data_IF_447742702028
#
_entry.id   IF_447742702028
#
_cell.length_a   1.000
_cell.length_b   1.000
_cell.length_c   1.000
_cell.angle_alpha   90.00
_cell.angle_beta   90.00
_cell.angle_gamma   90.00
#
_symmetry.space_group_name_H-M   'P 1'
#
loop_
_entity.id
_entity.type
_entity.pdbx_description
1 polymer ?
#
# COMPACT_ATOMS: atom_id res chain seq x y z
N UNK A 1 4.73 31.07 17.82
CA UNK A 1 5.37 30.10 18.59
C UNK A 1 4.24 29.34 19.34
N UNK A 2 3.33 29.82 20.05
CA UNK A 2 2.27 28.88 20.79
C UNK A 2 1.54 28.16 20.06
N UNK A 3 1.21 28.40 18.52
CA UNK A 3 0.12 27.75 17.82
C UNK A 3 0.60 26.13 17.27
N UNK A 4 1.82 26.19 16.67
CA UNK A 4 2.23 25.38 16.03
C UNK A 4 2.50 24.29 17.59
N UNK A 5 3.01 24.48 18.63
CA UNK A 5 3.10 23.90 19.75
C UNK A 5 1.82 23.45 20.17
N UNK A 6 0.32 23.81 20.23
CA UNK A 6 -0.82 23.58 20.64
C UNK A 6 -1.22 22.61 19.24
N UNK A 7 -1.08 23.24 18.31
CA UNK A 7 -1.21 22.07 17.45
C UNK A 7 -0.50 20.39 17.92
N UNK A 8 0.72 20.56 17.79
CA UNK A 8 1.37 19.29 18.32
C UNK A 8 0.89 18.50 20.02
N UNK A 9 0.88 19.47 20.79
CA UNK A 9 0.11 19.00 21.85
C UNK A 9 -1.34 18.54 21.41
N UNK A 10 -2.36 18.72 20.68
CA UNK A 10 -3.51 18.05 20.55
C UNK A 10 -3.23 16.79 19.31
N UNK A 11 -2.21 17.03 18.53
CA UNK A 11 -1.64 15.88 17.89
C UNK A 11 -1.28 14.34 18.95
N UNK A 12 -0.67 14.76 19.89
CA UNK A 12 0.02 13.87 20.71
C UNK A 12 -1.21 13.57 21.75
N UNK A 13 -1.96 14.59 21.96
CA UNK A 13 -3.22 14.23 23.12
C UNK A 13 -4.04 13.21 22.14
N UNK A 14 -4.42 13.11 20.60
CA UNK A 14 -5.09 12.43 20.21
C UNK A 14 -4.86 10.80 19.78
N UNK A 15 -3.50 11.15 19.26
CA UNK A 15 -2.69 9.93 19.63
C UNK A 15 -2.70 8.78 20.94
N UNK A 16 -2.43 9.72 22.35
CA UNK A 16 -2.51 8.60 23.38
C UNK A 16 -3.72 8.46 23.51
N UNK A 17 -5.38 9.28 23.25
CA UNK A 17 -6.73 9.01 23.20
C UNK A 17 -6.58 7.58 22.49
N UNK A 18 -6.16 7.79 20.98
CA UNK A 18 -6.33 6.46 19.95
C UNK A 18 -5.80 5.25 20.32
N UNK A 19 -4.25 5.44 21.11
CA UNK A 19 -3.94 4.42 21.82
C UNK A 19 -4.53 3.96 23.07
N UNK A 20 -5.13 4.53 23.59
CA UNK A 20 -5.86 3.99 24.98
C UNK A 20 -6.97 3.47 24.00
N UNK A 21 -8.22 3.85 23.16
CA UNK A 21 -9.14 3.45 22.93
C UNK A 21 -8.90 2.05 22.12
N UNK A 22 -7.33 1.58 21.72
CA UNK A 22 -6.85 0.67 20.78
C UNK A 22 -6.67 -0.44 22.25
N UNK A 23 -6.08 0.24 22.82
CA UNK A 23 -5.52 -1.02 24.20
C UNK A 23 -6.84 -1.04 25.26
N UNK A 24 -8.21 -0.39 25.26
CA UNK A 24 -9.08 -0.58 25.87
C UNK A 24 -10.18 -2.04 24.49
N UNK A 25 -10.28 -1.63 23.24
CA UNK A 25 -10.68 -2.82 22.42
C UNK A 25 -9.52 -4.12 23.12
N UNK A 26 -8.51 -4.26 22.51
CA UNK A 26 -8.07 -5.51 22.69
C UNK A 26 -7.74 -5.81 24.07
N UNK A 27 -7.90 -5.25 25.44
CA UNK A 27 -7.76 -5.41 26.52
C UNK A 27 -8.85 -5.02 27.23
N UNK A 28 -10.30 -5.67 27.09
CA UNK A 28 -11.08 -5.34 28.54
C UNK A 28 -11.12 -6.36 29.65
N UNK A 29 -10.76 -7.36 29.43
CA UNK A 29 -9.99 -8.21 30.11
C UNK A 29 -8.73 -8.19 31.41
N UNK A 30 -7.94 -7.38 30.48
CA UNK A 30 -6.48 -7.98 30.63
C UNK A 30 -5.86 -5.98 31.57
N UNK A 31 -7.05 -5.27 31.71
CA UNK A 31 -6.78 -4.60 32.79
C UNK A 31 -5.94 -4.96 34.21
N UNK A 32 -5.68 -6.10 33.97
CA UNK A 32 -4.57 -6.70 35.61
C UNK A 32 -3.66 -7.16 34.80
N UNK A 33 -3.33 -7.11 33.57
CA UNK A 33 -1.79 -7.39 33.28
C UNK A 33 -1.08 -6.11 33.02
N UNK A 34 -0.39 -5.66 34.19
CA UNK A 34 0.28 -4.51 34.02
C UNK A 34 2.11 -5.05 33.41
N UNK A 35 1.86 -5.56 33.12
CA UNK A 35 3.06 -5.70 32.16
C UNK A 35 4.08 -5.16 30.85
N UNK A 36 2.33 -5.23 30.41
CA UNK A 36 2.12 -4.60 28.71
C UNK A 36 1.35 -3.01 28.58
N UNK A 37 2.18 -2.51 28.58
CA UNK A 37 2.10 -1.18 28.41
C UNK A 37 1.47 -0.45 27.42
N UNK A 38 1.96 -1.37 26.27
CA UNK A 38 1.73 -1.05 24.77
C UNK A 38 2.15 -2.33 24.06
N UNK A 39 0.89 -4.05 23.50
CA UNK A 39 0.49 -4.77 23.10
C UNK A 39 1.53 -4.86 21.76
N UNK A 40 1.58 -3.76 20.75
CA UNK A 40 2.15 -3.35 19.92
C UNK A 40 3.83 -3.06 19.92
N UNK A 41 4.51 -3.12 20.47
CA UNK A 41 5.73 -2.46 20.44
C UNK A 41 6.11 -3.90 21.11
N UNK A 42 5.62 -4.46 22.36
CA UNK A 42 6.13 -5.76 23.23
C UNK A 42 5.99 -6.90 21.46
N UNK A 43 5.23 -6.69 20.72
CA UNK A 43 4.97 -8.00 19.56
C UNK A 43 5.85 -6.98 18.26
N UNK A 44 7.09 -6.33 18.66
CA UNK A 44 7.36 -5.65 17.70
C UNK A 44 6.85 -4.97 16.55
N UNK A 45 6.04 -3.80 17.16
CA UNK A 45 5.27 -3.27 15.83
C UNK A 45 5.63 -1.85 16.03
N UNK A 46 5.30 -0.58 15.34
CA UNK A 46 6.07 0.89 15.75
C UNK A 46 4.85 1.21 16.39
N UNK A 47 5.19 2.05 17.55
CA UNK A 47 3.82 2.93 17.90
C UNK A 47 2.77 3.71 16.98
N UNK A 48 3.59 3.99 15.68
CA UNK A 48 3.24 5.07 14.89
C UNK A 48 3.25 4.15 13.51
N UNK A 49 2.33 4.57 12.91
CA UNK A 49 2.85 3.74 11.29
C UNK A 49 3.28 5.34 10.41
N UNK A 50 4.31 5.24 9.75
CA UNK A 50 4.35 6.52 9.05
C UNK A 50 4.31 6.14 8.02
N UNK A 51 4.33 7.34 7.06
CA UNK A 51 4.82 7.21 5.56
C UNK A 51 5.54 5.98 5.16
N UNK A 52 6.96 6.30 5.47
CA UNK A 52 7.97 5.78 4.96
C UNK A 52 7.68 4.33 5.40
N UNK A 53 7.18 3.62 6.30
CA UNK A 53 7.01 2.73 6.68
C UNK A 53 5.53 1.81 5.72
N UNK A 54 4.79 2.53 5.32
CA UNK A 54 3.76 2.43 4.56
C UNK A 54 4.48 2.35 3.25
N UNK A 55 5.45 3.12 2.49
CA UNK A 55 6.17 3.21 1.37
C UNK A 55 6.94 1.82 1.01
N UNK A 56 7.70 1.84 2.21
CA UNK A 56 8.55 0.26 2.37
C UNK A 56 7.40 -1.18 1.82
N UNK A 57 6.29 -1.07 3.16
CA UNK A 57 5.63 -2.18 2.37
C UNK A 57 5.10 -2.33 1.33
N UNK A 58 4.67 -1.07 0.36
CA UNK A 58 4.22 -0.86 -0.71
C UNK A 58 5.24 -1.40 -2.02
N UNK A 59 6.68 -1.08 -2.04
CA UNK A 59 7.54 -0.93 -2.54
C UNK A 59 8.26 -2.30 -2.56
N UNK A 60 8.16 -3.19 -1.51
CA UNK A 60 9.06 -4.41 -1.38
C UNK A 60 8.17 -5.73 -1.11
N UNK A 61 6.58 -5.42 0.06
CA UNK A 61 6.21 -6.65 0.36
C UNK A 61 5.09 -6.84 -0.79
N UNK A 62 5.20 -7.96 -1.34
CA UNK A 62 4.05 -8.13 -2.22
C UNK A 62 2.86 -8.18 -2.25
N UNK A 63 2.46 -8.60 -0.83
CA UNK A 63 1.14 -8.44 -0.17
C UNK A 63 0.56 -7.29 -0.64
N UNK A 64 0.90 -6.44 -0.06
CA UNK A 64 0.87 -4.98 0.40
C UNK A 64 0.62 -4.71 -1.00
N UNK A 65 1.34 -4.67 -1.85
CA UNK A 65 1.57 -4.21 -3.14
C UNK A 65 0.62 -4.51 -4.29
N UNK A 66 0.34 -5.93 -4.52
CA UNK A 66 -0.47 -6.49 -4.86
C UNK A 66 -1.93 -6.12 -4.45
N UNK A 67 -2.36 -5.72 -3.15
CA UNK A 67 -3.41 -5.39 -2.58
C UNK A 67 -3.99 -3.56 -3.36
N UNK A 68 -2.69 -3.06 -3.42
CA UNK A 68 -2.86 -1.62 -3.79
C UNK A 68 -3.06 -1.37 -5.89
N UNK A 69 -2.22 -2.04 -6.12
CA UNK A 69 -2.49 -2.65 -7.65
C UNK A 69 -3.65 -3.22 -8.18
N UNK A 70 -4.31 -4.05 -7.47
CA UNK A 70 -5.59 -4.91 -7.77
C UNK A 70 -6.45 -3.85 -7.52
N UNK A 71 -6.74 -3.26 -6.40
CA UNK A 71 -7.57 -2.30 -6.34
C UNK A 71 -7.40 -1.14 -7.43
N UNK A 72 -6.62 -0.30 -7.47
CA UNK A 72 -6.80 0.91 -8.49
C UNK A 72 -6.80 -0.01 -9.97
N UNK A 73 -6.18 -1.13 -10.47
CA UNK A 73 -6.08 -1.70 -12.06
C UNK A 73 -7.35 -2.01 -12.08
N UNK A 74 -8.36 -2.43 -10.67
CA UNK A 74 -9.97 -2.72 -11.35
C UNK A 74 -10.78 -1.62 -11.30
N UNK A 75 -10.48 -0.51 -10.15
CA UNK A 75 -11.23 0.83 -10.67
C UNK A 75 -10.83 1.38 -11.77
N UNK A 76 -10.10 1.76 -12.68
CA UNK A 76 -9.74 2.51 -13.57
C UNK A 76 -9.21 1.12 -14.27
N UNK A 77 -9.55 0.26 -14.65
CA UNK A 77 -9.74 -0.47 -16.08
C UNK A 77 -10.44 0.10 -17.14
N UNK A 78 -11.55 0.78 -17.06
CA UNK A 78 -11.68 2.15 -18.39
C UNK A 78 -11.78 3.58 -17.62
N UNK A 79 -10.97 4.27 -18.30
CA UNK A 79 -10.89 5.93 -18.10
C UNK A 79 -12.79 6.29 -17.76
N UNK A 80 -13.36 7.05 -16.84
CA UNK A 80 -14.32 7.88 -16.51
C UNK A 80 -14.82 8.77 -18.36
N UNK A 81 -16.22 8.91 -18.62
CA UNK A 81 -16.09 10.04 -19.20
C UNK A 81 -17.07 11.22 -17.90
N UNK A 82 -16.79 12.63 -18.46
CA UNK A 82 -17.02 13.62 -17.99
C UNK A 82 -18.03 14.10 -19.21
N UNK A 83 -19.26 14.43 -18.67
CA UNK A 83 -20.42 15.04 -19.19
C UNK A 83 -21.10 16.03 -18.40
N UNK A 84 -21.77 17.23 -19.43
CA UNK A 84 -22.47 18.36 -19.30
C UNK A 84 -23.97 17.85 -19.04
N UNK A 85 -24.48 17.49 -17.94
CA UNK A 85 -25.91 17.73 -17.39
C UNK A 85 -25.87 16.41 -16.31
N UNK A 86 -27.09 15.85 -16.29
CA UNK A 86 -27.27 14.60 -15.50
C UNK A 86 -27.69 13.38 -16.15
N UNK A 87 -28.04 13.62 -17.13
CA UNK A 87 -28.31 11.76 -17.84
C UNK A 87 -27.70 11.66 -19.09
N UNK A 88 -26.67 10.50 -19.15
CA UNK A 88 -25.89 10.14 -20.39
C UNK A 88 -26.33 9.86 -21.44
N UNK A 89 -28.25 9.43 -21.63
CA UNK A 89 -28.81 8.96 -22.62
C UNK A 89 -29.62 10.10 -23.73
N UNK A 90 -29.50 11.23 -23.66
CA UNK A 90 -30.36 12.35 -23.74
C UNK A 90 -30.20 13.07 -25.21
N UNK A 91 -28.76 13.23 -25.77
CA UNK A 91 -27.95 13.55 -26.57
C UNK A 91 -26.55 12.90 -27.61
N UNK A 92 -27.21 11.99 -28.29
CA UNK A 92 -25.88 11.41 -29.35
C UNK A 92 -25.10 12.58 -29.74
N UNK A 93 -25.03 13.85 -29.21
CA UNK A 93 -24.20 14.90 -29.59
C UNK A 93 -23.64 15.51 -28.63
N UNK A 94 -22.04 15.24 -29.06
CA UNK A 94 -21.12 15.59 -27.47
C UNK A 94 -21.05 17.55 -28.02
N UNK A 95 -21.58 17.91 -26.54
CA UNK A 95 -21.79 19.71 -26.36
C UNK A 95 -20.35 20.70 -26.47
N UNK A 96 -20.48 21.96 -26.82
CA UNK A 96 -18.88 22.36 -26.98
C UNK A 96 -17.86 22.53 -25.72
N UNK A 97 -18.74 22.47 -24.12
CA UNK A 97 -18.04 22.23 -23.31
C UNK A 97 -17.44 20.17 -23.23
N UNK A 98 -18.19 19.26 -23.58
CA UNK A 98 -17.79 18.23 -23.13
C UNK A 98 -16.53 18.18 -24.50
N UNK A 99 -16.65 18.95 -25.77
CA UNK A 99 -15.37 18.88 -26.72
C UNK A 99 -14.07 19.43 -26.01
N UNK A 100 -14.22 20.42 -25.15
CA UNK A 100 -13.47 21.10 -24.96
C UNK A 100 -12.88 20.67 -23.56
N UNK A 101 -13.59 19.82 -22.60
CA UNK A 101 -13.32 18.95 -21.12
C UNK A 101 -12.15 17.84 -22.08
N UNK A 102 -12.52 16.93 -22.96
CA UNK A 102 -11.83 15.93 -23.29
C UNK A 102 -10.37 16.46 -23.91
N UNK A 103 -10.43 17.94 -24.63
CA UNK A 103 -8.90 18.26 -24.51
C UNK A 103 -8.31 18.00 -23.30
N UNK A 104 -8.59 18.32 -22.25
CA UNK A 104 -7.94 18.52 -21.05
C UNK A 104 -7.55 17.15 -20.76
N UNK A 105 -8.80 16.23 -20.56
CA UNK A 105 -9.11 15.30 -19.90
C UNK A 105 -8.59 13.73 -20.46
N UNK A 106 -7.27 13.73 -21.18
CA UNK A 106 -6.99 13.28 -22.33
C UNK A 106 -6.37 11.84 -21.46
N UNK A 107 -6.27 10.70 -22.77
CA UNK A 107 -5.96 9.41 -21.75
C UNK A 107 -4.61 9.48 -20.82
N UNK A 108 -3.96 9.94 -21.49
CA UNK A 108 -2.73 10.58 -20.49
C UNK A 108 -2.61 11.39 -19.25
N UNK A 109 -3.92 12.38 -19.34
CA UNK A 109 -4.07 12.85 -17.97
C UNK A 109 -5.07 11.32 -16.88
N UNK A 110 -5.60 11.12 -17.38
CA UNK A 110 -6.51 9.77 -16.60
C UNK A 110 -5.18 8.69 -16.13
N UNK A 111 -4.08 9.04 -16.92
CA UNK A 111 -3.13 7.86 -16.75
C UNK A 111 -2.64 8.58 -15.45
N UNK A 112 -2.03 9.58 -15.08
CA UNK A 112 -1.67 10.52 -14.08
C UNK A 112 -2.44 10.48 -12.99
N UNK A 113 -3.88 10.59 -12.94
CA UNK A 113 -4.64 10.57 -12.20
C UNK A 113 -5.06 9.27 -11.32
N UNK A 114 -5.16 8.36 -12.10
CA UNK A 114 -4.79 6.41 -11.78
C UNK A 114 -3.22 6.42 -10.91
N UNK A 115 -2.52 7.34 -11.59
CA UNK A 115 -1.14 6.74 -10.47
C UNK A 115 -1.47 7.78 -9.21
N UNK A 116 -1.88 9.14 -9.23
CA UNK A 116 -1.94 9.63 -7.99
C UNK A 116 -3.13 8.60 -7.20
N UNK A 117 -4.19 8.00 -7.53
CA UNK A 117 -4.93 6.90 -6.88
C UNK A 117 -4.25 6.17 -6.66
N UNK A 118 -3.57 5.50 -6.81
CA UNK A 118 -2.22 4.25 -6.53
C UNK A 118 -1.56 5.26 -5.51
N UNK A 119 -0.69 6.20 -5.33
CA UNK A 119 0.11 7.10 -4.30
C UNK A 119 -0.76 7.32 -3.04
N UNK A 120 -2.10 7.90 -3.55
CA UNK A 120 -2.85 8.14 -2.07
C UNK A 120 -3.23 7.14 -1.13
N UNK A 121 -3.50 5.62 -2.01
CA UNK A 121 -3.51 4.55 -0.95
C UNK A 121 -2.81 4.12 -0.07
N UNK A 122 -1.34 4.37 -0.64
CA UNK A 122 -0.03 4.12 0.16
C UNK A 122 -0.36 4.86 0.79
N UNK A 123 0.01 6.06 0.87
CA UNK A 123 0.43 7.55 1.56
C UNK A 123 -0.77 8.64 2.13
N UNK A 124 -2.16 8.13 2.30
CA UNK A 124 -3.18 9.19 2.77
C UNK A 124 -3.94 9.77 1.70
N UNK A 125 -2.57 10.47 0.96
CA UNK A 125 -2.91 11.42 -0.16
C UNK A 125 -1.96 11.59 -1.07
N UNK A 126 -2.20 12.13 -2.23
CA UNK A 126 -1.19 12.62 -3.57
C UNK A 126 -1.69 13.81 -3.64
N UNK A 127 -0.24 14.13 -4.56
CA UNK A 127 -0.76 15.76 -4.83
C UNK A 127 -0.67 15.35 -6.36
N UNK A 128 -1.81 16.51 -6.82
CA UNK A 128 -1.46 16.60 -8.30
C UNK A 128 -1.11 17.70 -9.02
N UNK A 129 0.24 18.05 -9.04
CA UNK A 129 0.92 19.41 -9.66
C UNK A 129 0.34 20.10 -11.06
N UNK A 130 0.00 20.82 -10.80
CA UNK A 130 -0.74 21.49 -12.05
C UNK A 130 0.47 22.99 -12.69
N UNK A 131 0.65 22.38 -14.06
CA UNK A 131 1.82 22.85 -14.74
C UNK A 131 0.88 23.54 -15.59
N UNK A 132 0.91 25.25 -15.38
CA UNK A 132 -0.24 25.92 -16.57
C UNK A 132 0.87 26.88 -17.04
N UNK A 133 0.31 27.04 -18.04
CA UNK A 133 1.28 28.17 -19.23
C UNK A 133 1.38 29.62 -18.67
N UNK A 134 1.61 29.65 -17.82
CA UNK A 134 1.79 31.09 -17.33
C UNK A 134 3.00 31.95 -16.86
N UNK A 135 4.23 31.25 -17.04
CA UNK A 135 5.52 32.32 -17.24
C UNK A 135 5.40 32.46 -15.55
N UNK A 136 4.90 32.00 -14.98
CA UNK A 136 5.23 32.57 -13.28
C UNK A 136 5.73 31.39 -12.62
N UNK A 137 6.28 31.91 -11.16
CA UNK A 137 7.31 30.92 -10.36
C UNK A 137 5.90 30.28 -9.81
N UNK A 138 6.39 28.86 -9.23
CA UNK A 138 5.52 27.87 -8.74
C UNK A 138 5.14 28.28 -7.28
N UNK A 139 5.38 29.56 -6.58
CA UNK A 139 5.44 29.96 -5.22
C UNK A 139 4.36 31.19 -5.57
N UNK A 140 3.73 31.60 -6.85
CA UNK A 140 2.97 32.52 -7.30
C UNK A 140 1.55 31.99 -7.64
N UNK A 141 0.17 32.43 -7.76
CA UNK A 141 -0.89 32.25 -7.92
C UNK A 141 -0.69 32.06 -9.09
N UNK A 142 -1.62 31.36 -9.86
CA UNK A 142 -2.42 31.01 -11.58
C UNK A 142 -2.89 31.69 -12.24
N UNK A 143 -2.16 32.05 -13.08
CA UNK A 143 -2.57 33.59 -13.78
C UNK A 143 -4.21 32.77 -15.21
N UNK A 144 -5.11 33.08 -14.50
CA UNK A 144 -6.74 32.64 -15.02
C UNK A 144 -6.68 32.85 -16.41
N UNK A 145 -7.31 31.61 -16.80
CA UNK A 145 -7.45 31.38 -18.03
C UNK A 145 -6.14 31.23 -19.61
N UNK A 146 -5.34 30.23 -18.25
CA UNK A 146 -3.92 29.87 -19.10
C UNK A 146 -4.27 28.45 -19.74
N UNK A 147 -3.40 28.13 -20.49
CA UNK A 147 -3.83 26.47 -20.37
C UNK A 147 -3.22 25.71 -19.61
N UNK A 148 -3.85 24.13 -19.63
CA UNK A 148 -2.99 23.44 -18.64
C UNK A 148 -2.33 22.64 -20.06
N UNK A 149 -0.82 22.57 -19.19
CA UNK A 149 -0.19 21.91 -20.28
C UNK A 149 -0.10 20.72 -20.07
N UNK A 150 0.45 19.98 -18.26
CA UNK A 150 0.81 18.68 -17.72
C UNK A 150 0.42 18.71 -16.22
N UNK A 151 0.14 17.28 -16.17
CA UNK A 151 0.07 17.30 -14.45
C UNK A 151 1.56 16.57 -14.19
N UNK A 152 2.03 16.47 -12.61
CA UNK A 152 3.17 15.75 -12.12
C UNK A 152 1.82 15.58 -10.82
N UNK A 153 2.23 14.11 -10.55
CA UNK A 153 2.08 13.21 -9.28
C UNK A 153 3.18 13.40 -8.40
N UNK A 154 2.80 13.77 -7.05
CA UNK A 154 3.89 13.56 -5.99
C UNK A 154 2.65 12.74 -4.78
N UNK A 155 3.90 12.23 -4.22
CA UNK A 155 3.99 11.35 -3.26
C UNK A 155 3.48 11.92 -1.76
N UNK A 156 2.99 11.42 -1.04
CA UNK A 156 2.82 12.69 0.69
C UNK A 156 4.07 12.14 1.20
N UNK A 157 5.29 11.72 1.12
CA UNK A 157 6.23 11.90 2.00
C UNK A 157 7.10 13.16 0.88
N UNK A 158 6.79 13.43 -0.45
CA UNK A 158 7.45 14.48 -1.22
C UNK A 158 6.65 15.67 -1.56
N UNK A 159 5.69 15.84 -0.80
CA UNK A 159 4.38 16.74 -0.74
C UNK A 159 4.08 17.36 0.31
N UNK A 160 4.42 17.96 1.06
CA UNK A 160 4.01 18.26 2.71
C UNK A 160 3.57 20.14 2.61
N UNK A 161 3.04 20.19 3.88
CA UNK A 161 2.44 21.85 4.13
C UNK A 161 3.76 22.26 4.43
N UNK A 162 4.23 23.65 3.83
CA UNK A 162 4.96 24.15 4.01
C UNK A 162 4.44 25.91 4.78
N UNK A 163 3.27 25.96 4.99
CA UNK A 163 3.09 27.18 5.81
C UNK A 163 1.55 26.72 5.69
N UNK A 164 0.86 27.56 6.89
CA UNK A 164 -0.82 27.20 6.97
C UNK A 164 -1.05 28.44 7.40
N UNK A 165 -2.57 28.66 7.28
CA UNK A 165 -3.36 29.83 7.47
C UNK A 165 -4.03 29.94 8.58
N UNK A 166 -3.19 30.56 9.70
CA UNK A 166 -4.10 30.04 10.97
C UNK A 166 -4.35 31.87 11.46
N UNK A 167 -4.97 32.38 10.00
CA UNK A 167 -5.57 33.74 10.38
C UNK A 167 -7.18 33.15 10.68
N UNK A 168 -7.42 33.19 12.44
CA UNK A 168 -8.82 33.47 12.86
C UNK A 168 -9.96 34.18 12.26
N UNK A 169 -9.96 34.89 11.17
CA UNK A 169 -10.59 36.03 10.26
C UNK A 169 -10.33 35.65 8.85
N UNK A 170 -9.43 34.46 8.89
CA UNK A 170 -9.51 34.65 7.04
C UNK A 170 -10.18 33.19 6.86
N UNK A 171 -10.93 33.42 5.60
CA UNK A 171 -11.67 32.14 4.77
C UNK A 171 -10.85 31.16 4.62
N UNK A 172 -9.83 30.74 4.66
CA UNK A 172 -9.19 30.20 4.15
C UNK A 172 -7.82 29.17 5.49
N UNK A 173 -8.68 29.91 7.07
CA UNK A 173 -7.88 28.83 8.19
C UNK A 173 -8.26 27.91 8.22
N UNK A 174 -6.60 27.39 8.63
CA UNK A 174 -6.27 26.15 8.64
C UNK A 174 -6.77 25.32 7.32
N UNK A 175 -6.46 25.89 6.25
CA UNK A 175 -5.76 25.26 4.96
C UNK A 175 -4.36 25.71 4.34
N UNK A 176 -3.76 24.50 3.65
CA UNK A 176 -2.33 24.95 3.59
C UNK A 176 -2.50 26.08 2.21
N UNK A 177 -1.49 27.69 3.39
CA UNK A 177 -0.99 28.41 2.72
C UNK A 177 -0.06 28.86 1.77
N UNK A 178 0.67 27.34 1.84
CA UNK A 178 2.02 27.13 0.89
C UNK A 178 1.87 25.53 0.99
N UNK A 179 2.38 24.72 -0.40
CA UNK A 179 2.82 23.50 -0.60
C UNK A 179 4.32 23.42 -0.21
N UNK A 180 5.11 22.58 0.06
CA UNK A 180 6.74 22.57 -0.16
C UNK A 180 7.11 21.17 -0.79
N UNK A 181 7.47 21.06 -1.99
CA UNK A 181 7.59 20.17 -2.62
C UNK A 181 9.27 19.71 -2.94
N UNK A 182 9.21 18.18 -2.59
CA UNK A 182 10.63 17.94 -2.83
C UNK A 182 10.89 16.81 -3.65
N UNK A 183 11.48 17.97 -5.05
CA UNK A 183 11.72 17.06 -5.96
C UNK A 183 13.26 16.75 -6.43
N UNK A 184 13.15 15.48 -6.84
CA UNK A 184 14.02 14.86 -6.78
C UNK A 184 14.92 15.29 -8.44
N UNK A 185 15.90 15.87 -8.66
CA UNK A 185 16.93 15.76 -9.65
C UNK A 185 17.69 14.80 -10.65
N UNK A 186 17.61 15.03 -11.67
CA UNK A 186 18.15 13.42 -12.63
C UNK A 186 19.77 13.22 -11.70
N UNK A 187 20.17 14.46 -11.36
CA UNK A 187 21.59 14.07 -10.39
C UNK A 187 21.26 13.49 -9.04
N UNK A 188 20.45 12.89 -8.80
CA UNK A 188 20.27 12.11 -7.37
C UNK A 188 19.95 13.59 -6.35
N UNK A 189 20.39 14.46 -6.54
CA UNK A 189 20.63 15.74 -5.55
C UNK A 189 18.37 15.65 -5.44
N UNK A 190 18.21 16.63 -4.17
CA UNK A 190 16.97 16.72 -4.30
C UNK A 190 17.02 18.42 -3.71
N UNK A 191 16.05 19.23 -4.26
CA UNK A 191 15.65 20.17 -4.13
C UNK A 191 13.98 20.62 -3.36
N UNK A 192 13.89 21.74 -2.37
CA UNK A 192 12.62 22.09 -1.89
C UNK A 192 12.10 23.13 -2.84
N UNK A 193 11.26 22.96 -3.38
CA UNK A 193 10.15 24.08 -4.14
C UNK A 193 8.89 24.25 -3.17
N UNK A 194 9.05 25.38 -2.99
CA UNK A 194 7.35 25.73 -2.86
C UNK A 194 6.56 26.20 -3.99
N UNK A 195 5.60 25.81 -3.47
CA UNK A 195 4.19 25.66 -4.56
C UNK A 195 2.71 26.29 -4.18
N UNK A 196 2.34 27.40 -4.39
CA UNK A 196 1.32 28.18 -4.71
C UNK A 196 -0.03 26.75 -4.48
N UNK A 197 -1.11 27.19 -3.61
CA UNK A 197 -1.90 25.93 -3.23
C UNK A 197 -2.88 25.80 -4.71
N UNK A 198 -2.95 26.76 -5.53
CA UNK A 198 -3.78 26.85 -7.01
C UNK A 198 -3.28 25.72 -8.05
N UNK A 199 -1.57 25.77 -7.98
CA UNK A 199 -0.90 24.67 -8.67
C UNK A 199 -0.90 23.19 -8.08
N UNK A 200 -1.63 23.17 -7.19
CA UNK A 200 -1.91 21.59 -5.75
C UNK A 200 -2.94 21.58 -5.76
N UNK A 201 -3.73 20.33 -6.59
CA UNK A 201 -4.68 19.34 -6.19
C UNK A 201 -4.08 18.38 -5.27
N UNK A 202 -5.15 17.90 -3.85
CA UNK A 202 -4.69 17.03 -3.27
C UNK A 202 -6.11 15.92 -3.52
N UNK A 203 -5.35 14.16 -3.49
CA UNK A 203 -6.11 13.64 -3.81
C UNK A 203 -5.94 12.68 -2.53
N UNK A 204 -7.08 12.82 -1.94
CA UNK A 204 -6.91 11.72 -0.31
C UNK A 204 -7.57 12.66 0.59
N UNK A 205 -6.42 12.38 2.04
CA UNK A 205 -7.15 13.33 2.97
C UNK A 205 -5.24 13.37 3.64
N UNK A 206 -5.20 14.27 3.46
CA UNK A 206 -3.85 15.01 4.35
C UNK A 206 -3.85 15.51 6.04
N UNK A 207 -5.01 15.24 6.52
CA UNK A 207 -5.19 15.76 7.86
C UNK A 207 -3.94 14.70 8.94
N UNK A 208 -3.78 15.03 9.68
CA UNK A 208 -3.23 14.77 10.52
C UNK A 208 -3.83 12.88 11.42
N UNK A 209 -5.40 13.34 11.69
CA UNK A 209 -6.25 11.77 11.74
C UNK A 209 -6.12 10.60 10.59
N UNK A 210 -6.09 11.69 9.54
CA UNK A 210 -6.49 10.60 8.64
C UNK A 210 -5.96 9.07 8.25
N UNK A 211 -6.75 8.52 7.95
CA UNK A 211 -6.46 6.82 8.10
C UNK A 211 -6.16 6.05 6.35
N UNK A 212 -4.74 5.91 6.50
CA UNK A 212 -4.41 5.32 5.01
C UNK A 212 -4.77 4.12 5.15
N UNK A 213 -5.32 3.59 3.93
CA UNK A 213 -5.69 2.34 3.21
C UNK A 213 -4.92 1.30 3.42
N UNK A 214 -3.40 1.02 3.62
CA UNK A 214 -2.73 0.16 3.85
C UNK A 214 -2.43 0.39 5.43
N UNK A 215 -3.27 1.30 6.60
CA UNK A 215 -2.44 1.14 7.58
C UNK A 215 -3.24 0.22 8.56
N UNK A 216 -4.98 -0.02 8.78
CA UNK A 216 -4.80 -0.92 9.52
C UNK A 216 -4.68 -2.51 8.79
N UNK A 217 -4.08 -2.93 7.91
CA UNK A 217 -3.58 -4.13 7.52
C UNK A 217 -1.91 -4.29 7.82
N UNK A 218 -1.45 -2.97 8.32
CA UNK A 218 0.36 -3.17 8.56
C UNK A 218 0.66 -3.91 9.70
N UNK A 219 0.27 -4.31 10.35
CA UNK A 219 0.62 -5.10 11.37
C UNK A 219 0.56 -7.09 10.41
N UNK A 220 -0.68 -6.97 10.46
CA UNK A 220 -0.59 -8.13 9.58
C UNK A 220 0.24 -8.32 8.55
N UNK A 221 1.11 -7.22 7.34
CA UNK A 221 1.34 -7.55 6.42
C UNK A 221 2.98 -7.56 7.20
N UNK A 222 3.57 -6.53 8.30
CA UNK A 222 4.78 -7.16 9.15
C UNK A 222 4.61 -8.74 9.02
N UNK A 223 3.75 -8.75 10.01
CA UNK A 223 3.84 -10.74 10.70
C UNK A 223 4.20 -11.19 8.84
N UNK A 224 3.39 -11.40 8.13
CA UNK A 224 3.15 -12.06 6.82
C UNK A 224 4.66 -11.67 6.31
N UNK A 225 5.61 -11.06 6.52
CA UNK A 225 6.89 -10.77 5.87
C UNK A 225 7.92 -11.52 7.08
N UNK A 226 7.47 -11.40 8.24
CA UNK A 226 8.21 -12.36 9.16
C UNK A 226 8.13 -13.89 9.26
N UNK A 227 7.12 -14.09 8.78
CA UNK A 227 6.35 -15.59 9.22
C UNK A 227 7.64 -16.16 7.66
N UNK A 228 7.08 -15.19 6.61
CA UNK A 228 7.86 -15.65 5.29
C UNK A 228 9.05 -15.91 5.22
N UNK A 229 10.23 -14.60 6.09
CA UNK A 229 11.28 -14.58 6.30
C UNK A 229 12.32 -15.98 7.25
N UNK A 230 11.32 -15.94 8.24
CA UNK A 230 11.72 -16.78 9.19
C UNK A 230 12.18 -18.05 8.86
N UNK A 231 10.45 -18.64 7.76
CA UNK A 231 10.39 -19.74 7.19
C UNK A 231 12.36 -20.01 6.21
N UNK A 232 12.13 -19.26 5.68
CA UNK A 232 13.38 -19.32 4.56
C UNK A 232 14.64 -19.42 5.67
N UNK A 233 14.49 -18.38 6.67
CA UNK A 233 15.88 -18.90 7.68
C UNK A 233 16.38 -19.99 8.12
N UNK A 234 14.62 -20.34 8.55
CA UNK A 234 14.80 -22.20 9.14
C UNK A 234 14.95 -22.90 8.59
N UNK A 235 14.57 -23.07 7.16
CA UNK A 235 14.83 -24.03 5.73
C UNK A 235 16.57 -23.96 5.45
N UNK A 236 17.17 -22.78 5.26
CA UNK A 236 18.69 -22.45 5.27
C UNK A 236 19.13 -23.09 6.46
N UNK A 237 19.08 -23.05 7.47
CA UNK A 237 19.66 -23.87 8.65
C UNK A 237 19.77 -25.28 9.31
N UNK A 238 18.22 -25.65 8.61
CA UNK A 238 18.65 -27.00 8.63
C UNK A 238 18.72 -27.68 7.47
N UNK A 239 19.34 -27.16 6.50
CA UNK A 239 19.88 -27.28 5.19
C UNK A 239 21.40 -27.41 5.70
N UNK A 240 21.71 -26.27 6.10
CA UNK A 240 23.02 -26.38 6.75
C UNK A 240 23.36 -27.04 7.64
N UNK A 241 24.16 -28.85 7.42
CA UNK A 241 24.28 -29.57 8.84
C UNK A 241 25.13 -29.35 9.64
N UNK A 242 24.35 -28.61 10.52
CA UNK A 242 24.71 -28.21 12.23
C UNK A 242 25.36 -29.41 13.01
N UNK A 243 26.46 -29.43 13.60
CA UNK A 243 26.98 -30.19 13.84
C UNK A 243 27.26 -29.71 15.71
N UNK A 244 27.12 -30.70 16.33
CA UNK A 244 27.11 -31.05 18.10
C UNK A 244 28.52 -31.96 17.73
N UNK A 245 29.53 -31.26 18.42
CA UNK A 245 30.63 -32.46 18.50
C UNK A 245 31.06 -32.67 20.36
N UNK A 246 30.47 -33.53 21.04
CA UNK A 246 30.19 -33.65 22.12
C UNK A 246 31.72 -35.09 22.54
N UNK A 247 32.55 -34.60 23.31
CA UNK A 247 34.03 -34.83 23.17
C UNK A 247 34.40 -35.67 24.71
N UNK A 248 34.27 -36.76 24.87
CA UNK A 248 34.21 -37.61 26.11
C UNK A 248 35.17 -37.19 27.73
N UNK A 249 34.37 -37.45 28.61
CA UNK A 249 35.57 -36.38 29.61
C UNK A 249 36.94 -36.62 30.00
N UNK A 250 37.17 -38.36 28.81
CA UNK A 250 38.49 -38.56 29.25
C UNK A 250 39.02 -38.23 28.01
N UNK A 251 38.75 -37.47 27.24
CA UNK A 251 39.48 -36.75 25.84
C UNK A 251 40.41 -35.70 26.06
N UNK A 252 41.48 -35.58 25.67
CA UNK A 252 42.86 -34.96 26.19
C UNK A 252 42.56 -34.00 24.86
N UNK A 253 42.09 -32.88 25.43
CA UNK A 253 41.93 -31.88 23.66
C UNK A 253 43.04 -31.60 23.47
N UNK A 254 44.12 -31.44 24.88
CA UNK A 254 45.64 -30.85 24.83
C UNK A 254 46.23 -31.77 23.61
N UNK A 255 46.08 -32.89 23.71
CA UNK A 255 46.52 -33.82 23.09
C UNK A 255 46.73 -33.71 21.70
N UNK A 256 45.10 -33.55 21.73
CA UNK A 256 44.52 -34.04 20.45
C UNK A 256 44.71 -32.46 19.75
N UNK A 257 44.91 -31.29 20.35
CA UNK A 257 45.46 -29.81 19.59
C UNK A 257 46.77 -29.85 18.96
N UNK A 258 47.84 -30.62 19.63
CA UNK A 258 49.25 -30.86 19.51
C UNK A 258 49.26 -31.61 18.62
N UNK A 259 48.56 -33.14 18.29
CA UNK A 259 48.48 -33.90 17.16
C UNK A 259 48.10 -32.96 15.71
N UNK A 260 46.74 -31.77 15.67
CA UNK A 260 46.48 -30.71 14.85
C UNK A 260 47.82 -30.10 14.42
N UNK A 261 48.87 -29.53 15.21
CA UNK A 261 49.60 -28.56 15.39
C UNK A 261 49.00 -27.68 15.71
N UNK A 262 48.63 -27.16 16.37
CA UNK A 262 47.62 -25.70 16.94
C UNK A 262 47.36 -26.18 18.43
N UNK A 263 46.82 -24.31 18.85
CA UNK A 263 46.81 -24.33 20.14
C UNK A 263 45.25 -24.79 20.36
N UNK A 264 45.40 -25.32 21.82
CA UNK A 264 43.99 -25.49 22.40
C UNK A 264 42.90 -24.39 21.80
N UNK A 265 42.81 -23.23 21.99
CA UNK A 265 42.15 -22.50 21.54
C UNK A 265 41.76 -22.18 20.35
N UNK A 266 42.52 -22.77 19.36
CA UNK A 266 42.42 -22.75 17.41
C UNK A 266 41.86 -24.16 17.47
N UNK A 267 41.41 -24.82 18.25
CA UNK A 267 40.98 -26.37 17.73
C UNK A 267 39.26 -26.09 17.40
N UNK A 268 38.81 -25.37 18.23
CA UNK A 268 37.44 -24.59 17.38
C UNK A 268 36.93 -24.18 15.70
N UNK A 269 38.56 -23.28 15.69
CA UNK A 269 38.26 -22.87 14.03
C UNK A 269 38.58 -24.19 13.04
N UNK A 270 39.44 -25.13 13.26
CA UNK A 270 39.78 -26.77 12.77
C UNK A 270 38.06 -27.29 12.54
N UNK A 271 37.80 -27.34 13.48
CA UNK A 271 35.97 -27.86 13.39
C UNK A 271 34.94 -27.35 12.44
N UNK A 272 35.00 -25.91 12.84
CA UNK A 272 34.23 -24.99 12.25
C UNK A 272 34.88 -25.24 10.60
N UNK A 273 36.04 -25.40 10.15
CA UNK A 273 36.02 -25.49 8.76
C UNK A 273 35.81 -27.21 8.44
N UNK A 274 35.96 -28.07 8.97
CA UNK A 274 35.77 -29.20 8.66
C UNK A 274 34.08 -29.03 8.65
N UNK A 275 33.19 -28.32 9.29
CA UNK A 275 31.81 -28.73 9.32
C UNK A 275 31.80 -27.87 8.07
N UNK A 276 32.44 -26.65 7.43
CA UNK A 276 31.96 -25.58 6.44
C UNK A 276 32.47 -27.24 5.35
N UNK A 277 33.40 -27.63 5.26
CA UNK A 277 33.88 -28.44 4.18
C UNK A 277 32.91 -29.80 3.83
N UNK A 278 32.12 -30.22 4.92
CA UNK A 278 31.17 -31.11 4.98
C UNK A 278 30.20 -30.60 4.40
N UNK A 279 30.07 -29.51 4.65
CA UNK A 279 28.42 -28.36 4.11
C UNK A 279 28.71 -28.49 2.28
N UNK A 280 29.76 -27.97 1.94
CA UNK A 280 30.28 -28.02 0.47
C UNK A 280 30.19 -29.45 -0.10
N UNK A 281 30.24 -30.53 0.80
CA UNK A 281 30.25 -32.00 -0.02
C UNK A 281 29.10 -32.67 -0.06
N UNK A 282 28.70 -33.54 -0.82
CA UNK A 282 27.81 -34.54 -0.60
C UNK A 282 27.83 -35.67 0.17
N UNK A 283 29.43 -35.97 0.14
CA UNK A 283 29.63 -37.40 -0.23
C UNK A 283 30.83 -37.43 1.20
N UNK A 284 31.22 -36.17 1.96
CA UNK A 284 32.03 -35.82 3.12
C UNK A 284 31.54 -37.14 4.37
N UNK A 285 32.44 -37.36 4.60
CA UNK A 285 32.79 -38.15 6.40
C UNK A 285 33.65 -37.93 7.21
N UNK A 286 33.68 -37.46 8.18
CA UNK A 286 33.57 -37.37 9.58
C UNK A 286 34.41 -38.11 10.58
N UNK A 287 35.16 -38.55 10.26
CA UNK A 287 35.63 -39.70 11.16
C UNK A 287 36.55 -38.92 12.78
N UNK A 288 35.67 -39.05 13.78
CA UNK A 288 36.46 -38.94 15.26
C UNK A 288 36.88 -39.93 16.08
N UNK A 289 37.60 -39.83 17.01
CA UNK A 289 38.04 -40.25 17.81
C UNK A 289 37.50 -39.80 19.40
N UNK A 290 37.20 -40.20 20.43
CA UNK A 290 36.69 -40.22 21.43
C UNK A 290 35.98 -38.72 21.35
N UNK A 291 34.95 -38.52 20.48
CA UNK A 291 34.05 -37.62 20.55
C UNK A 291 32.93 -38.43 19.49
N UNK A 292 31.71 -37.69 20.43
CA UNK A 292 30.30 -38.32 19.69
C UNK A 292 29.63 -37.13 18.92
N UNK A 293 29.42 -37.46 17.43
CA UNK A 293 29.09 -36.33 16.49
C UNK A 293 27.62 -36.24 16.15
N UNK A 294 26.80 -35.35 16.31
CA UNK A 294 25.30 -35.50 16.44
C UNK A 294 25.12 -34.40 15.52
N UNK A 295 23.94 -34.32 14.58
CA UNK A 295 23.40 -33.17 13.90
C UNK A 295 22.49 -32.53 14.67
N UNK A 296 22.61 -31.06 14.99
CA UNK A 296 22.16 -30.29 15.15
C UNK A 296 20.51 -29.90 14.75
N UNK A 297 19.81 -31.06 14.97
CA UNK A 297 18.38 -30.68 14.04
C UNK A 297 16.80 -29.65 14.57
N UNK A 298 16.78 -28.86 14.35
CA UNK A 298 15.72 -27.89 14.76
C UNK A 298 14.32 -28.44 14.04
N UNK A 299 13.39 -28.93 14.61
CA UNK A 299 11.73 -29.44 14.45
C UNK A 299 10.97 -28.30 13.66
N UNK A 300 11.37 -28.10 12.27
CA UNK A 300 10.61 -26.79 11.80
C UNK A 300 9.48 -27.18 11.56
N UNK A 301 8.67 -26.29 12.53
CA UNK A 301 7.32 -26.13 12.59
C UNK A 301 6.64 -25.31 11.02
N UNK A 302 5.23 -25.99 10.51
CA UNK A 302 4.70 -25.73 9.17
C UNK A 302 4.46 -24.04 9.41
N UNK A 303 4.91 -23.48 8.60
CA UNK A 303 4.53 -21.55 9.21
C UNK A 303 2.90 -21.48 8.41
N UNK A 304 2.69 -22.34 7.34
CA UNK A 304 1.22 -22.13 6.69
C UNK A 304 0.15 -21.40 7.34
N UNK A 305 -0.38 -22.34 8.69
CA UNK A 305 -1.73 -21.88 9.57
C UNK A 305 -1.35 -20.29 10.34
N UNK A 306 -0.12 -20.19 10.50
CA UNK A 306 0.34 -18.87 10.85
C UNK A 306 0.21 -17.40 10.14
N UNK A 307 0.48 -17.67 8.70
CA UNK A 307 0.44 -17.18 7.37
C UNK A 307 -0.72 -17.07 7.21
N UNK A 308 -1.77 -18.06 6.97
CA UNK A 308 -2.78 -18.11 6.16
C UNK A 308 -3.70 -17.16 7.29
N UNK A 309 -3.56 -17.27 8.68
CA UNK A 309 -4.38 -16.18 9.88
C UNK A 309 -4.20 -14.67 9.42
N UNK A 310 -2.45 -14.26 9.58
CA UNK A 310 -2.54 -13.31 8.81
C UNK A 310 -2.62 -12.57 7.64
N UNK A 311 -2.64 -13.05 6.71
CA UNK A 311 -3.75 -13.01 5.46
C UNK A 311 -5.00 -13.04 5.66
N UNK A 312 -5.71 -13.51 6.33
CA UNK A 312 -6.82 -13.21 6.39
C UNK A 312 -7.51 -11.81 7.53
N UNK A 313 -6.84 -11.78 8.02
CA UNK A 313 -6.43 -10.25 8.91
C UNK A 313 -6.10 -9.22 7.93
N UNK A 314 -5.16 -9.58 7.03
CA UNK A 314 -4.58 -8.05 6.12
C UNK A 314 -5.92 -8.11 4.85
N UNK A 315 -6.78 -9.32 4.42
CA UNK A 315 -7.78 -9.50 3.37
C UNK A 315 -9.07 -8.72 4.12
N UNK A 316 -9.73 -8.71 5.11
CA UNK A 316 -10.39 -8.46 6.06
C UNK A 316 -9.89 -6.87 6.57
N UNK A 317 -8.79 -6.21 6.89
CA UNK A 317 -8.70 -5.19 7.34
C UNK A 317 -8.68 -3.94 5.46
N UNK A 318 -8.29 -4.37 4.48
CA UNK A 318 -8.69 -3.94 2.98
C UNK A 318 -9.53 -4.04 2.76
N UNK A 319 -10.85 -5.00 3.02
CA UNK A 319 -11.91 -5.18 1.95
C UNK A 319 -11.73 -6.16 1.03
N UNK A 320 -10.66 -6.59 1.10
CA UNK A 320 -9.97 -7.81 -0.49
C UNK A 320 -10.35 -8.99 -0.64
N UNK A 321 -11.43 -9.59 -0.78
CA UNK A 321 -11.06 -11.05 -1.15
C UNK A 321 -9.85 -12.17 -0.97
N UNK A 322 -9.52 -12.53 0.29
CA UNK A 322 -8.27 -13.19 0.18
C UNK A 322 -7.28 -14.39 -1.05
N UNK A 323 -8.70 -14.39 -1.74
CA UNK A 323 -8.38 -15.33 -3.00
C UNK A 323 -8.27 -14.29 -4.46
N UNK A 324 -8.76 -13.08 -4.06
CA UNK A 324 -8.34 -11.73 -5.13
C UNK A 324 -7.35 -11.33 -4.49
N UNK A 325 -6.79 -11.56 -3.26
CA UNK A 325 -5.39 -10.33 -2.68
C UNK A 325 -4.25 -11.09 -3.04
N UNK A 326 -4.40 -13.06 -3.32
CA UNK A 326 -3.27 -13.59 -3.16
C UNK A 326 -3.22 -14.00 -4.97
N UNK A 327 -4.99 -13.88 -5.78
CA UNK A 327 -4.52 -14.09 -7.01
C UNK A 327 -5.22 -15.58 -7.16
N UNK A 328 -5.58 -16.28 -6.00
CA UNK A 328 -5.51 -17.68 -6.36
C UNK A 328 -6.85 -18.43 -6.85
N UNK A 329 -7.09 -19.25 -8.03
CA UNK A 329 -8.31 -19.46 -8.45
C UNK A 329 -8.56 -20.97 -8.05
N UNK A 330 -9.17 -20.73 -7.15
CA UNK A 330 -10.00 -22.47 -6.81
C UNK A 330 -11.13 -22.49 -6.97
N UNK A 331 -12.07 -23.41 -7.30
CA UNK A 331 -13.11 -23.16 -7.27
C UNK A 331 -14.14 -22.30 -8.40
N UNK A 332 -14.57 -22.67 -9.41
CA UNK A 332 -15.10 -21.79 -10.35
C UNK A 332 -16.14 -20.91 -9.82
N UNK A 333 -17.08 -21.65 -8.91
CA UNK A 333 -18.17 -20.57 -8.25
C UNK A 333 -17.86 -19.94 -7.02
N UNK A 334 -17.20 -20.05 -6.13
CA UNK A 334 -16.27 -19.19 -5.08
C UNK A 334 -15.52 -18.53 -5.69
N UNK A 335 -14.86 -18.76 -6.96
CA UNK A 335 -14.32 -17.44 -7.40
C UNK A 335 -15.46 -16.20 -8.39
N UNK A 336 -16.44 -16.75 -8.69
CA UNK A 336 -16.86 -15.86 -9.14
C UNK A 336 -17.71 -15.29 -8.26
N UNK A 337 -18.48 -15.92 -7.06
CA UNK A 337 -18.76 -14.77 -5.82
C UNK A 337 -18.22 -13.65 -5.49
N UNK A 338 -16.47 -13.88 -4.96
CA UNK A 338 -15.44 -13.01 -4.54
C UNK A 338 -15.23 -12.09 -5.60
N UNK A 339 -15.15 -12.53 -7.08
CA UNK A 339 -15.02 -10.82 -7.99
C UNK A 339 -16.41 -10.82 -8.10
N UNK A 340 -17.37 -10.90 -8.40
CA UNK A 340 -18.43 -9.65 -7.73
C UNK A 340 -18.45 -9.27 -6.83
N UNK A 341 -18.07 -9.62 -5.72
CA UNK A 341 -18.38 -8.91 -4.57
C UNK A 341 -16.93 -7.96 -4.68
N UNK A 342 -15.77 -8.05 -5.17
CA UNK A 342 -14.60 -7.31 -5.30
C UNK A 342 -14.98 -6.36 -6.19
N UNK A 343 -15.85 -6.92 -6.86
CA UNK A 343 -16.30 -5.78 -8.29
C UNK A 343 -17.22 -4.87 -7.98
N UNK A 344 -18.44 -5.15 -6.82
CA UNK A 344 -19.52 -4.19 -6.17
C UNK A 344 -18.05 -3.27 -5.48
N UNK A 345 -17.30 -3.32 -4.82
CA UNK A 345 -16.71 -2.98 -4.08
C UNK A 345 -16.18 -1.66 -4.39
N UNK A 346 -15.38 -2.30 -5.73
CA UNK A 346 -14.76 -0.98 -7.03
C UNK A 346 -15.86 -0.63 -7.70
N UNK A 347 -17.06 -0.50 -7.77
CA UNK A 347 -17.87 -0.04 -8.19
C UNK A 347 -18.52 1.37 -7.14
N UNK A 348 -18.61 0.97 -5.66
CA UNK A 348 -18.72 1.72 -5.05
C UNK A 348 -17.88 2.86 -4.83
N UNK A 349 -16.37 2.55 -5.01
CA UNK A 349 -15.63 3.46 -4.84
C UNK A 349 -15.36 4.25 -6.13
N UNK A 350 -15.79 3.92 -7.13
CA UNK A 350 -15.68 4.41 -8.29
C UNK A 350 -16.78 6.03 -8.21
N UNK A 351 -18.04 5.52 -7.14
CA UNK A 351 -18.71 6.47 -6.87
C UNK A 351 -17.80 7.72 -5.60
N UNK A 352 -16.91 7.49 -5.39
CA UNK A 352 -15.94 8.16 -4.74
C UNK A 352 -15.51 8.82 -5.06
N UNK A 353 -14.46 8.08 -6.03
CA UNK A 353 -13.79 9.17 -7.28
C UNK A 353 -14.44 10.12 -8.05
N UNK A 354 -15.60 9.71 -8.56
CA UNK A 354 -16.38 10.32 -9.30
C UNK A 354 -15.99 12.07 -8.28
N UNK A 355 -16.93 12.13 -7.27
CA UNK A 355 -17.13 13.58 -6.63
C UNK A 355 -15.23 13.96 -6.91
N UNK A 356 -14.02 13.58 -6.75
CA UNK A 356 -12.87 13.84 -6.72
C UNK A 356 -12.42 14.41 -8.00
N UNK A 357 -12.91 13.63 -8.72
CA UNK A 357 -12.80 14.07 -10.24
C UNK A 357 -13.85 15.67 -10.42
N UNK A 358 -14.66 15.35 -9.99
CA UNK A 358 -16.12 16.30 -9.90
C UNK A 358 -15.15 17.67 -9.22
N UNK A 359 -14.45 17.07 -7.98
CA UNK A 359 -13.81 18.98 -7.33
C UNK A 359 -12.65 19.14 -8.28
N UNK A 360 -12.04 18.06 -9.03
CA UNK A 360 -10.56 18.92 -10.35
C UNK A 360 -11.48 19.35 -11.18
N UNK A 361 -12.49 19.17 -11.71
CA UNK A 361 -13.05 20.13 -12.41
C UNK A 361 -13.28 21.49 -11.85
N UNK A 362 -13.67 21.35 -10.93
CA UNK A 362 -13.85 22.85 -10.16
C UNK A 362 -12.97 23.86 -9.94
N UNK A 363 -12.03 22.87 -9.31
CA UNK A 363 -10.97 23.55 -9.67
C UNK A 363 -10.10 24.07 -10.68
N UNK A 364 -10.30 23.37 -12.03
CA UNK A 364 -10.01 23.79 -13.45
C UNK A 364 -11.06 24.92 -13.84
N UNK A 365 -12.31 25.48 -13.29
CA UNK A 365 -13.26 25.90 -13.57
C UNK A 365 -13.06 27.48 -12.92
N UNK A 366 -12.55 27.41 -11.62
CA UNK A 366 -11.87 28.68 -10.94
C UNK A 366 -11.10 29.15 -11.53
N UNK A 367 -9.68 28.41 -12.14
CA UNK A 367 -8.61 28.50 -12.51
C UNK A 367 -9.02 29.38 -13.83
N UNK A 368 -10.23 29.11 -14.54
CA UNK A 368 -10.90 29.69 -16.00
C UNK A 368 -9.92 28.88 -17.14
N UNK A 369 -9.63 27.25 -16.96
CA UNK A 369 -8.84 26.60 -18.11
C UNK A 369 -9.73 26.14 -18.61
N UNK A 370 -11.15 25.30 -17.76
CA UNK A 370 -12.28 24.81 -18.53
C UNK A 370 -13.45 26.60 -18.46
N UNK A 371 -14.54 26.12 -18.92
CA UNK A 371 -15.89 26.69 -18.99
C UNK A 371 -16.38 26.56 -17.88
N UNK A 372 -16.96 27.54 -16.85
CA UNK A 372 -18.28 27.30 -16.08
C UNK A 372 -19.77 26.53 -16.81
N UNK A 373 -19.43 25.28 -16.18
CA UNK A 373 -21.07 24.37 -16.12
C UNK A 373 -21.78 24.42 -14.97
N UNK A 374 -23.26 24.36 -15.43
CA UNK A 374 -24.19 24.51 -14.61
C UNK A 374 -24.26 23.06 -13.66
N UNK A 375 -23.69 22.05 -14.44
CA UNK A 375 -24.10 20.49 -13.83
C UNK A 375 -23.19 19.42 -14.61
N UNK A 376 -22.39 18.65 -14.32
CA UNK A 376 -21.27 17.79 -14.82
C UNK A 376 -21.42 16.21 -13.73
N UNK A 377 -21.48 15.63 -14.95
CA UNK A 377 -21.63 14.11 -14.40
C UNK A 377 -20.26 12.85 -14.33
N UNK A 378 -19.85 12.34 -13.81
CA UNK A 378 -18.83 11.72 -14.08
C UNK A 378 -19.20 9.89 -14.77
N UNK A 379 -19.03 9.44 -15.22
CA UNK A 379 -20.13 8.29 -16.09
C UNK A 379 -18.54 7.26 -16.53
N UNK A 380 -19.00 5.99 -15.27
CA UNK A 380 -18.29 4.67 -15.04
C UNK A 380 -18.72 3.62 -16.45
N UNK A 381 -17.76 2.72 -16.69
CA UNK A 381 -18.40 1.62 -17.39
C UNK A 381 -18.71 0.79 -16.01
N UNK A 382 -19.68 -0.49 -16.67
CA UNK A 382 -20.08 -0.93 -15.45
C UNK A 382 -19.11 -2.34 -14.96
N UNK A 383 -18.43 -2.67 -14.24
CA UNK A 383 -17.77 -3.12 -14.00
C UNK A 383 -18.38 -4.78 -13.93
N UNK A 384 -19.65 -4.86 -13.50
CA UNK A 384 -20.18 -6.22 -13.65
C UNK A 384 -20.99 -6.51 -15.05
N UNK A 385 -20.44 -5.53 -16.17
CA UNK A 385 -21.12 -5.89 -17.31
C UNK A 385 -21.14 -7.20 -18.03
N UNK A 386 -22.21 -7.90 -18.46
CA UNK A 386 -21.65 -8.96 -18.99
C UNK A 386 -21.08 -9.05 -20.56
N UNK A 387 -20.38 -10.24 -20.58
CA UNK A 387 -19.91 -10.55 -21.43
C UNK A 387 -20.79 -10.25 -22.93
N UNK A 388 -19.75 -10.34 -23.81
CA UNK A 388 -21.24 -10.63 -24.86
C UNK A 388 -21.25 -12.00 -25.49
N UNK A 389 -20.88 -12.86 -24.89
CA UNK A 389 -20.76 -14.28 -24.59
C UNK A 389 -21.31 -14.79 -23.69
N UNK A 390 -22.09 -14.04 -22.43
CA UNK A 390 -22.47 -14.05 -21.31
C UNK A 390 -24.16 -13.46 -21.61
N UNK A 391 -24.16 -12.12 -22.27
CA UNK A 391 -24.85 -11.82 -22.95
C UNK A 391 -26.01 -13.32 -23.99
N UNK A 392 -25.17 -13.61 -24.99
CA UNK A 392 -25.64 -14.21 -25.73
C UNK A 392 -26.00 -16.17 -25.19
N UNK A 393 -25.34 -16.10 -24.27
CA UNK A 393 -25.77 -17.31 -23.65
C UNK A 393 -27.06 -17.48 -23.09
N UNK A 394 -27.05 -16.05 -22.24
CA UNK A 394 -28.43 -15.68 -21.47
C UNK A 394 -29.74 -15.69 -22.90
N UNK A 395 -29.75 -15.24 -23.96
CA UNK A 395 -30.39 -15.08 -24.70
C UNK A 395 -30.63 -16.66 -25.26
N UNK A 396 -30.09 -17.57 -25.83
CA UNK A 396 -29.99 -18.98 -25.71
C UNK A 396 -30.65 -19.68 -24.94
N UNK A 397 -30.34 -19.07 -23.84
CA UNK A 397 -31.53 -19.82 -22.55
C UNK A 397 -32.80 -19.66 -22.80
N UNK A 398 -32.71 -18.08 -22.63
CA UNK A 398 -34.44 -17.44 -22.73
C UNK A 398 -34.96 -17.64 -23.79
N UNK A 399 -34.53 -18.13 -25.06
CA UNK A 399 -34.89 -18.31 -26.28
C UNK A 399 -35.64 -20.59 -25.89
N UNK A 400 -34.61 -20.95 -25.50
CA UNK A 400 -34.92 -22.39 -25.28
C UNK A 400 -36.11 -22.37 -24.15
N UNK A 401 -36.40 -21.89 -23.43
CA UNK A 401 -37.20 -21.64 -21.81
C UNK A 401 -38.41 -21.23 -22.70
N UNK A 402 -38.67 -20.07 -23.66
CA UNK A 402 -39.47 -19.60 -24.24
C UNK A 402 -40.08 -20.85 -25.81
N UNK A 403 -39.43 -21.62 -26.34
CA UNK A 403 -39.56 -22.31 -26.77
C UNK A 403 -39.83 -24.07 -25.88
N UNK A 404 -39.86 -23.88 -24.76
CA UNK A 404 -40.30 -25.09 -24.15
C UNK A 404 -41.73 -24.86 -23.61
N UNK A 405 -41.85 -23.07 -23.49
CA UNK A 405 -43.30 -22.98 -22.50
C UNK A 405 -44.60 -22.38 -23.69
N UNK A 406 -43.58 -22.66 -25.39
CA UNK A 406 -45.17 -22.72 -26.44
C UNK A 406 -45.50 -23.98 -26.86
N UNK A 407 -44.76 -25.46 -26.31
CA UNK A 407 -45.45 -26.78 -26.92
C UNK A 407 -46.24 -27.13 -25.32
#
# INVERSE_FOLDING_TARGET
MNDKLQLAVNHAINDARLARARMGILNPSMGLDAKRNSAWCEYGFPEQVTYENLYALYRRGGIAHGAVEKLVGKCWQTNPEIIEGDDADESENETAWEKKSKQVFTNRFWRSFSEADRRRLVGRYAGILLHVNDSLAWDQPVTKGKMLQKVTVAWAGSLTVGDWDTGLNSKTYGQPKMWQYAERLPNGSSRRVNIHPDRVFILGDYSDDAIGFLEPAYNAFVSLEKVEGGSGESFLKNAARQLSINFDKEAKLDELARAYGVDYSELNEIYDKVAREMNIGNDSVLITQGANVAPIVAAVSDPSPTYNVNLQTAAAALDIPTKILVGMQTGERASTEDQKYFNTRCQSRRGDLSFEIEDFCDKLIELSILDPVSQKTVIWDDLNAQSDSEKLDAAQKMSQINSASIG
#
